data_IF_185124759377
#
_entry.id   IF_185124759377
#
_cell.length_a   1.000
_cell.length_b   1.000
_cell.length_c   1.000
_cell.angle_alpha   90.00
_cell.angle_beta   90.00
_cell.angle_gamma   90.00
#
_symmetry.space_group_name_H-M   'P 1'
#
loop_
_entity.id
_entity.type
_entity.pdbx_description
1 polymer ?
#
# COMPACT_ATOMS: atom_id res chain seq x y z
N UNK A 1 16.61 0.29 -3.79
CA UNK A 1 16.50 -0.91 -3.93
C UNK A 1 15.76 -1.93 -2.56
N UNK A 2 15.23 -2.86 -3.03
CA UNK A 2 15.01 -3.56 -1.62
C UNK A 2 15.71 -4.20 -1.00
N UNK A 3 17.54 -4.75 -1.50
CA UNK A 3 18.75 -4.61 -0.61
C UNK A 3 18.68 -3.95 0.50
N UNK A 4 18.55 -2.53 0.14
CA UNK A 4 18.66 -1.13 0.47
C UNK A 4 17.82 -1.44 1.93
N UNK A 5 16.74 -1.80 1.69
CA UNK A 5 15.54 -1.88 3.29
C UNK A 5 15.65 -2.81 3.81
N UNK A 6 16.36 -4.24 3.03
CA UNK A 6 16.56 -5.21 4.05
C UNK A 6 17.73 -4.67 5.05
N UNK A 7 18.38 -4.10 4.80
CA UNK A 7 20.08 -3.48 5.17
C UNK A 7 19.65 -2.38 6.18
N UNK A 8 18.32 -1.81 5.97
CA UNK A 8 17.69 -0.20 6.85
C UNK A 8 17.27 -1.31 7.93
N UNK A 9 16.27 -2.69 7.84
CA UNK A 9 15.93 -3.41 8.80
C UNK A 9 16.98 -3.71 9.83
N UNK A 10 18.04 -3.86 9.34
CA UNK A 10 19.07 -4.55 10.36
C UNK A 10 19.47 -3.10 10.92
N UNK A 11 19.68 -2.49 10.76
CA UNK A 11 20.53 -1.26 11.32
C UNK A 11 19.37 -0.84 11.86
N UNK A 12 18.11 -0.23 11.94
CA UNK A 12 16.85 0.18 12.83
C UNK A 12 15.64 -1.09 12.64
N UNK A 13 16.14 -1.63 13.75
CA UNK A 13 14.67 -2.65 13.60
C UNK A 13 13.03 -2.29 14.07
N UNK A 14 13.22 -0.76 14.40
CA UNK A 14 11.82 -0.02 14.66
C UNK A 14 11.45 0.96 13.86
N UNK A 15 12.46 0.92 12.96
CA UNK A 15 11.92 1.51 11.43
C UNK A 15 11.04 1.14 10.67
N UNK A 16 10.01 1.69 10.05
CA UNK A 16 8.76 1.87 9.44
C UNK A 16 9.10 2.08 7.98
N UNK A 17 9.18 0.88 7.23
CA UNK A 17 9.73 0.76 6.29
C UNK A 17 8.83 0.23 4.98
N UNK A 18 8.31 1.14 4.30
CA UNK A 18 7.87 0.25 2.74
C UNK A 18 8.09 0.12 1.21
N UNK A 19 8.17 -0.36 0.70
CA UNK A 19 8.61 -1.00 -0.69
C UNK A 19 7.68 -0.10 -2.06
N UNK A 20 8.05 -0.30 -2.78
CA UNK A 20 7.52 1.08 -3.61
C UNK A 20 7.35 -0.15 -5.62
N UNK A 21 8.65 -0.97 -5.34
CA UNK A 21 8.62 -1.20 -7.24
C UNK A 21 7.15 -2.52 -7.19
N UNK A 22 6.62 -2.78 -6.45
CA UNK A 22 5.47 -3.35 -7.05
C UNK A 22 5.50 -4.86 -7.43
N UNK A 23 6.72 -5.60 -7.26
CA UNK A 23 6.89 -6.90 -7.53
C UNK A 23 6.76 -8.35 -6.30
N UNK A 24 6.75 -7.62 -4.97
CA UNK A 24 6.91 -8.52 -4.14
C UNK A 24 5.56 -8.70 -3.15
N UNK A 25 5.04 -10.10 -3.05
CA UNK A 25 3.62 -10.22 -2.49
C UNK A 25 3.79 -9.85 -0.44
N UNK A 26 2.64 -9.79 -0.51
CA UNK A 26 2.28 -8.97 1.05
C UNK A 26 3.26 -10.38 2.18
N UNK A 27 3.09 -11.71 1.57
CA UNK A 27 4.36 -12.84 2.50
C UNK A 27 5.33 -12.67 2.31
N UNK A 28 6.11 -11.78 1.19
CA UNK A 28 7.66 -11.64 0.75
C UNK A 28 7.95 -10.80 2.03
N UNK A 29 6.52 -9.39 1.59
CA UNK A 29 7.41 -8.44 2.45
C UNK A 29 7.14 -8.47 4.24
N UNK A 30 6.31 -9.70 4.14
CA UNK A 30 6.20 -9.80 5.78
C UNK A 30 7.07 -10.50 6.79
N UNK A 31 7.70 -11.85 5.80
CA UNK A 31 8.85 -12.65 5.91
C UNK A 31 10.26 -11.63 6.16
N UNK A 32 10.28 -10.20 5.33
CA UNK A 32 11.44 -9.84 5.41
C UNK A 32 11.85 -9.02 6.11
N UNK A 33 10.54 -8.60 6.77
CA UNK A 33 10.09 -7.22 7.74
C UNK A 33 9.71 -5.78 7.30
N UNK A 34 9.17 -6.18 6.53
CA UNK A 34 8.91 -5.02 5.50
C UNK A 34 7.73 -4.77 6.09
N UNK A 35 7.42 -3.75 6.36
CA UNK A 35 5.96 -2.69 6.84
C UNK A 35 4.94 -2.51 6.20
N UNK A 36 5.02 -2.12 4.87
CA UNK A 36 4.23 -1.83 3.85
C UNK A 36 4.28 -1.60 2.47
N UNK A 37 3.31 -1.78 1.44
CA UNK A 37 3.61 -1.63 0.07
C UNK A 37 2.61 -0.42 -0.24
N UNK A 38 3.47 0.18 -1.43
CA UNK A 38 3.77 1.33 -1.34
C UNK A 38 3.24 1.38 -3.07
N UNK A 39 2.51 0.61 -3.77
CA UNK A 39 2.83 0.51 -5.21
C UNK A 39 1.70 1.41 -5.58
N UNK A 40 1.56 0.66 -7.37
CA UNK A 40 0.95 1.77 -8.19
C UNK A 40 0.00 0.85 -8.19
N UNK A 41 -1.38 1.72 -8.15
CA UNK A 41 -2.60 1.51 -8.48
C UNK A 41 -3.17 -0.46 -9.18
N UNK A 42 -2.29 -0.03 -10.57
CA UNK A 42 -2.44 -1.02 -11.36
C UNK A 42 -1.71 -2.81 -10.99
N UNK A 43 -0.96 -2.09 -9.76
CA UNK A 43 -0.55 -3.82 -9.18
C UNK A 43 -1.61 -4.27 -8.06
N UNK A 44 -2.33 -3.49 -7.27
CA UNK A 44 -3.52 -4.36 -6.86
C UNK A 44 -4.87 -4.26 -7.56
N UNK A 45 -4.89 -3.96 -8.59
CA UNK A 45 -5.83 -4.04 -9.83
C UNK A 45 -5.34 -5.50 -10.70
N UNK A 46 -3.92 -6.27 -10.55
CA UNK A 46 -3.73 -7.14 -11.29
C UNK A 46 -3.85 -8.22 -10.22
N UNK A 47 -3.29 -7.91 -8.79
CA UNK A 47 -3.08 -8.97 -8.13
C UNK A 47 -4.34 -8.35 -6.53
N UNK A 48 -5.25 -8.56 -7.05
CA UNK A 48 -6.78 -8.22 -5.71
C UNK A 48 -6.35 -9.31 -4.41
N UNK A 49 -6.31 -10.38 -4.72
CA UNK A 49 -5.68 -10.89 -3.97
C UNK A 49 -4.46 -10.78 -2.49
N UNK A 50 -3.80 -9.73 -3.04
CA UNK A 50 -2.85 -8.82 -2.36
C UNK A 50 -3.48 -8.19 -1.21
N UNK A 51 -4.53 -7.19 -1.53
CA UNK A 51 -5.07 -6.36 -0.57
C UNK A 51 -5.33 -7.14 0.70
N UNK A 52 -6.07 -8.38 0.53
CA UNK A 52 -6.85 -9.02 1.90
C UNK A 52 -5.44 -10.01 2.51
N UNK A 53 -4.30 -10.38 1.98
CA UNK A 53 -3.34 -10.68 2.03
C UNK A 53 -2.60 -10.04 3.21
N UNK A 54 -2.55 -8.57 2.40
CA UNK A 54 -1.77 -7.72 3.25
C UNK A 54 -2.71 -7.32 4.58
N UNK A 55 -4.14 -7.38 4.48
CA UNK A 55 -4.45 -7.14 5.90
C UNK A 55 -4.32 -8.27 6.92
N UNK A 56 -4.38 -9.54 6.26
CA UNK A 56 -3.76 -10.23 7.56
C UNK A 56 -3.08 -10.02 8.06
N UNK A 57 -2.06 -10.60 7.20
CA UNK A 57 -0.63 -9.68 7.45
C UNK A 57 -0.15 -8.45 8.53
N UNK A 58 -1.15 -7.97 8.46
CA UNK A 58 -0.27 -6.60 8.99
C UNK A 58 0.15 -5.61 8.21
N UNK A 59 0.28 -5.90 7.09
CA UNK A 59 1.09 -5.13 5.73
C UNK A 59 0.23 -3.48 5.61
N UNK A 60 0.80 -2.36 5.82
CA UNK A 60 0.17 -0.91 5.56
C UNK A 60 -0.24 -0.86 4.08
N UNK A 61 -1.57 -0.66 3.40
CA UNK A 61 -1.27 -0.68 1.89
C UNK A 61 -1.46 1.03 1.63
N UNK A 62 -0.70 1.42 0.65
CA UNK A 62 -1.16 2.51 -0.22
C UNK A 62 -0.79 2.44 -1.56
N UNK A 63 -1.56 3.11 -2.37
CA UNK A 63 -1.48 2.98 -3.43
C UNK A 63 -1.09 4.37 -4.19
N UNK A 64 -0.34 4.88 -5.46
CA UNK A 64 -0.29 6.18 -6.08
C UNK A 64 -0.45 5.95 -7.71
N UNK A 65 -0.42 6.59 -8.47
CA UNK A 65 -1.28 8.42 -8.00
C UNK A 65 -2.43 7.89 -8.52
N UNK A 66 -3.60 8.03 -7.50
CA UNK A 66 -5.26 7.66 -8.12
C UNK A 66 -5.90 9.23 -8.00
N UNK A 67 -6.02 9.62 -9.58
CA UNK A 67 -7.02 10.44 -9.64
C UNK A 67 -8.23 10.70 -9.90
N UNK A 68 -8.95 8.93 -10.05
CA UNK A 68 -9.87 8.78 -10.42
C UNK A 68 -10.67 8.08 -9.33
N UNK A 69 -12.55 8.79 -9.45
CA UNK A 69 -13.15 9.05 -8.54
C UNK A 69 -13.94 7.36 -8.34
N UNK A 70 -13.76 6.67 -9.05
CA UNK A 70 -14.17 5.26 -8.85
C UNK A 70 -13.20 4.31 -8.83
N UNK A 71 -11.97 4.41 -8.80
CA UNK A 71 -10.74 3.82 -8.52
C UNK A 71 -10.30 4.10 -6.67
N UNK A 72 -10.92 5.53 -6.76
CA UNK A 72 -10.64 5.82 -4.90
C UNK A 72 -11.63 5.31 -4.09
N UNK A 73 -12.61 5.22 -4.58
CA UNK A 73 -13.74 4.66 -3.99
C UNK A 73 -13.32 3.07 -3.76
N UNK A 74 -12.93 2.18 -5.09
CA UNK A 74 -12.69 1.20 -4.74
C UNK A 74 -11.78 0.63 -3.61
N UNK A 75 -10.59 1.73 -3.83
CA UNK A 75 -9.72 1.38 -2.97
C UNK A 75 -10.37 1.79 -1.60
N UNK A 76 -11.33 2.69 -0.98
CA UNK A 76 -11.29 3.02 0.21
C UNK A 76 -12.49 1.89 0.68
N UNK A 77 -13.09 1.09 -0.25
CA UNK A 77 -13.72 0.30 -0.20
C UNK A 77 -13.07 -0.95 0.97
N UNK A 78 -11.84 -1.49 -0.41
CA UNK A 78 -11.20 -2.47 0.06
C UNK A 78 -10.32 -2.43 1.22
N UNK A 79 -10.28 -0.47 2.31
CA UNK A 79 -9.93 -0.80 3.41
C UNK A 79 -7.78 -0.46 3.00
N UNK A 80 -7.93 0.12 2.17
CA UNK A 80 -6.40 0.77 2.28
C UNK A 80 -6.03 1.79 3.18
N UNK A 81 -5.09 1.94 3.81
CA UNK A 81 -4.22 2.66 4.81
C UNK A 81 -3.84 4.36 4.04
N UNK A 82 -3.40 4.05 3.12
CA UNK A 82 -3.40 5.25 2.42
C UNK A 82 -3.39 5.24 0.93
N UNK A 83 -3.89 6.82 0.26
CA UNK A 83 -3.83 6.84 -1.32
C UNK A 83 -3.55 8.26 -1.56
N UNK A 84 -2.40 8.01 -2.25
CA UNK A 84 -1.67 9.26 -2.88
C UNK A 84 -2.28 9.79 -3.84
N UNK A 85 -3.13 11.02 -3.56
CA UNK A 85 -3.71 11.65 -5.49
C UNK A 85 -3.17 12.94 -5.39
N UNK A 86 -3.59 13.64 -6.68
CA UNK A 86 -3.38 15.00 -7.03
C UNK A 86 -5.24 15.45 -6.54
N UNK A 87 -5.96 14.87 -6.11
CA UNK A 87 -7.20 15.46 -5.92
C UNK A 87 -7.63 15.34 -4.83
N UNK A 88 -7.06 15.80 -3.42
CA UNK A 88 -7.60 15.81 -1.97
C UNK A 88 -8.83 16.41 -1.76
N UNK A 89 -9.49 16.61 -2.10
CA UNK A 89 -10.78 17.59 -2.27
C UNK A 89 -11.69 16.14 -2.55
N UNK A 90 -11.67 15.49 -4.04
CA UNK A 90 -12.40 14.39 -3.89
C UNK A 90 -12.46 13.45 -2.83
N UNK A 91 -10.83 13.03 -2.59
CA UNK A 91 -11.30 12.15 -1.73
C UNK A 91 -11.60 12.06 -0.38
N UNK A 92 -11.58 13.65 0.47
CA UNK A 92 -12.27 14.23 1.40
C UNK A 92 -13.60 14.13 1.29
N UNK A 93 -14.12 14.33 0.22
CA UNK A 93 -15.47 14.01 -0.18
C UNK A 93 -15.77 12.78 -0.29
N UNK A 94 -15.72 11.74 -0.50
CA UNK A 94 -15.69 10.24 -0.13
C UNK A 94 -15.51 9.71 1.14
N UNK A 95 -14.36 10.12 1.97
CA UNK A 95 -14.32 9.98 3.10
C UNK A 95 -15.40 10.50 4.07
N UNK A 96 -16.19 11.43 3.70
CA UNK A 96 -17.10 12.03 4.52
C UNK A 96 -19.15 11.58 4.16
N UNK A 97 -18.69 10.79 2.95
CA UNK A 97 -19.77 9.89 2.83
C UNK A 97 -19.64 8.80 3.74
N UNK A 98 -18.84 8.21 4.02
CA UNK A 98 -18.77 6.81 4.73
C UNK A 98 -19.43 7.46 6.22
#
# INVERSE_FOLDING_TARGET
TYDMLLHLRKLDPKAKLQYLNGEKSPAELKKDGIDGMDYHFTVFQKNPQWIKEAKELGIVLNAWTVNDKALMEWLLKEGFDYITTNEPEMLFGLHELK
#
